data_IF_105185449915
#
_entry.id   IF_105185449915
#
_cell.length_a   1.000
_cell.length_b   1.000
_cell.length_c   1.000
_cell.angle_alpha   90.00
_cell.angle_beta   90.00
_cell.angle_gamma   90.00
#
_symmetry.space_group_name_H-M   'P 1'
#
loop_
_entity.id
_entity.type
_entity.pdbx_description
1 polymer ?
#
# COMPACT_ATOMS: atom_id res chain seq x y z
N UNK A 1 3.81 16.43 22.23
CA UNK A 1 2.39 17.47 21.67
C UNK A 1 1.86 15.78 21.95
N UNK A 2 0.65 15.76 22.81
CA UNK A 2 -0.49 14.61 22.28
C UNK A 2 -0.99 14.76 20.56
N UNK A 3 -1.28 13.61 20.26
CA UNK A 3 -2.06 13.02 18.58
C UNK A 3 -3.22 13.98 18.58
N UNK A 4 -3.61 14.74 17.50
CA UNK A 4 -4.75 14.61 17.61
C UNK A 4 -5.74 13.95 17.87
N UNK A 5 -7.16 14.18 18.19
CA UNK A 5 -7.83 13.24 18.52
C UNK A 5 -8.66 12.97 17.14
N UNK A 6 -8.64 12.38 16.23
CA UNK A 6 -9.31 12.08 14.96
C UNK A 6 -10.40 11.57 15.27
N UNK A 7 -11.25 12.45 14.89
CA UNK A 7 -12.69 12.92 15.06
C UNK A 7 -13.06 11.46 13.50
N UNK A 8 -13.31 10.68 13.87
CA UNK A 8 -14.00 9.44 12.17
C UNK A 8 -15.38 9.12 11.94
N UNK A 9 -15.84 9.07 11.13
CA UNK A 9 -17.23 8.46 11.12
C UNK A 9 -17.68 7.83 9.67
N UNK A 10 -18.06 6.77 9.91
CA UNK A 10 -18.49 5.99 8.81
C UNK A 10 -19.25 6.71 7.58
N UNK A 11 -19.27 6.83 6.45
CA UNK A 11 -19.87 7.02 5.25
C UNK A 11 -19.50 6.22 4.30
N UNK A 12 -20.87 6.04 3.36
CA UNK A 12 -20.86 4.81 2.30
C UNK A 12 -20.64 5.31 0.86
N UNK A 13 -19.82 4.80 0.01
CA UNK A 13 -18.80 5.30 -0.76
C UNK A 13 -20.84 4.66 -1.76
N UNK A 14 -20.35 4.99 -3.58
CA UNK A 14 -21.64 4.90 -4.54
C UNK A 14 -21.65 2.92 -4.69
N UNK A 15 -20.20 2.32 -4.28
CA UNK A 15 -20.61 0.97 -4.57
C UNK A 15 -20.68 0.42 -3.61
N UNK A 16 -21.47 1.18 -2.43
CA UNK A 16 -21.38 0.63 -1.66
C UNK A 16 -20.97 -0.11 -0.25
N UNK A 17 -19.72 0.22 -0.49
CA UNK A 17 -18.78 -0.33 0.74
C UNK A 17 -18.44 0.92 1.87
N UNK A 18 -18.39 0.47 3.20
CA UNK A 18 -18.14 1.57 3.85
C UNK A 18 -16.74 2.03 4.09
N UNK A 19 -16.58 3.22 4.14
CA UNK A 19 -15.17 4.13 4.63
C UNK A 19 -15.40 4.70 5.66
N UNK A 20 -14.24 4.90 6.06
CA UNK A 20 -14.46 6.37 7.11
C UNK A 20 -14.09 7.54 6.45
N UNK A 21 -14.67 8.48 6.62
CA UNK A 21 -14.20 10.58 6.96
C UNK A 21 -13.84 11.05 7.64
N UNK A 22 -12.49 11.59 7.68
CA UNK A 22 -11.72 12.16 9.17
C UNK A 22 -12.45 13.57 8.80
N UNK A 23 -13.12 13.89 9.67
CA UNK A 23 -13.20 15.39 9.97
C UNK A 23 -11.48 16.19 10.53
N UNK A 24 -10.88 15.91 10.82
CA UNK A 24 -9.52 16.29 11.20
C UNK A 24 -8.59 16.96 9.60
N UNK A 25 -8.62 15.44 8.92
CA UNK A 25 -8.09 15.80 7.64
C UNK A 25 -8.75 16.56 6.10
N UNK A 26 -10.10 16.55 6.52
CA UNK A 26 -11.47 16.73 5.81
C UNK A 26 -11.49 16.03 4.71
N UNK A 27 -10.89 14.64 4.81
CA UNK A 27 -10.73 13.72 3.90
C UNK A 27 -11.80 12.17 4.12
N UNK A 28 -12.50 11.28 2.99
CA UNK A 28 -12.23 10.20 3.25
C UNK A 28 -11.29 9.30 3.26
N UNK A 29 -10.92 8.27 3.79
CA UNK A 29 -10.01 7.45 3.72
C UNK A 29 -9.86 6.31 2.43
N UNK A 30 -10.50 6.50 1.79
CA UNK A 30 -10.90 5.81 0.05
C UNK A 30 -11.79 7.09 -0.65
N UNK A 31 -11.86 6.82 -2.25
CA UNK A 31 -12.96 6.88 -2.83
C UNK A 31 -14.66 7.05 -2.39
N UNK A 32 -14.61 7.99 -2.42
CA UNK A 32 -16.71 7.95 -1.97
C UNK A 32 -17.20 7.11 -3.25
N UNK A 33 -16.55 7.83 -4.61
CA UNK A 33 -17.02 6.76 -5.53
C UNK A 33 -17.39 5.16 -5.78
N UNK A 34 -16.10 4.62 -4.98
CA UNK A 34 -16.09 3.23 -4.82
C UNK A 34 -14.78 2.91 -4.19
N UNK A 35 -14.79 2.58 -2.96
CA UNK A 35 -13.47 2.01 -2.27
C UNK A 35 -13.28 0.90 -3.27
N UNK A 36 -14.20 0.04 -2.47
CA UNK A 36 -13.56 -1.33 -2.93
C UNK A 36 -13.27 -1.34 -4.38
N UNK A 37 -13.90 -1.11 -5.32
CA UNK A 37 -13.40 -0.97 -6.70
C UNK A 37 -12.02 -0.25 -7.17
N UNK A 38 -11.83 1.03 -6.56
CA UNK A 38 -10.69 1.64 -6.89
C UNK A 38 -9.46 0.85 -6.42
N UNK A 39 -9.80 0.42 -4.94
CA UNK A 39 -8.61 -0.82 -4.26
C UNK A 39 -8.47 -2.10 -5.25
N UNK A 40 -9.53 -2.92 -5.82
CA UNK A 40 -9.22 -3.40 -6.74
C UNK A 40 -8.42 -3.20 -8.40
N UNK A 41 -9.18 -2.38 -8.65
CA UNK A 41 -8.72 -1.65 -10.09
C UNK A 41 -6.65 -1.52 -9.85
N UNK A 42 -6.35 -0.67 -8.80
CA UNK A 42 -5.28 -0.17 -8.66
C UNK A 42 -4.52 -1.35 -7.75
N UNK A 43 -4.71 -1.72 -6.63
CA UNK A 43 -3.57 -2.26 -5.79
C UNK A 43 -3.84 -3.96 -5.83
N UNK A 44 -5.06 -4.27 -6.13
CA UNK A 44 -4.60 -5.85 -6.36
C UNK A 44 -4.47 -5.93 -7.78
N UNK A 45 -5.03 -5.87 -8.93
CA UNK A 45 -4.81 -5.95 -10.33
C UNK A 45 -3.42 -5.26 -10.78
N UNK A 46 -2.92 -3.75 -10.48
CA UNK A 46 -1.92 -3.55 -10.82
C UNK A 46 -0.64 -3.34 -9.87
N UNK A 47 -1.10 -3.50 -8.54
CA UNK A 47 0.07 -4.08 -7.69
C UNK A 47 0.02 -6.48 -7.76
N UNK A 48 -0.41 -6.60 -7.14
CA UNK A 48 -0.57 -7.86 -6.49
C UNK A 48 -0.37 -8.95 -7.48
N UNK A 49 -1.19 -9.12 -8.39
CA UNK A 49 -1.35 -9.34 -9.85
C UNK A 49 0.14 -9.23 -10.34
N UNK A 50 0.10 -8.20 -11.00
CA UNK A 50 1.42 -7.54 -11.67
C UNK A 50 2.52 -8.38 -11.14
N UNK A 51 2.77 -8.65 -9.90
CA UNK A 51 4.03 -8.77 -9.03
C UNK A 51 4.10 -10.47 -9.24
N UNK A 52 3.00 -10.68 -9.32
CA UNK A 52 2.76 -12.53 -9.03
C UNK A 52 3.12 -13.18 -10.22
N UNK A 53 3.01 -12.41 -11.88
CA UNK A 53 3.28 -12.80 -13.02
C UNK A 53 4.80 -12.97 -12.97
N UNK A 54 5.69 -11.89 -12.22
CA UNK A 54 7.10 -12.05 -12.47
C UNK A 54 7.59 -13.40 -10.98
N UNK A 55 6.92 -13.09 -10.09
CA UNK A 55 7.68 -13.75 -8.81
C UNK A 55 6.74 -14.69 -8.17
N UNK A 56 6.88 -15.85 -8.70
CA UNK A 56 5.81 -16.85 -7.98
C UNK A 56 6.44 -17.72 -6.78
N UNK A 57 5.99 -17.50 -5.61
CA UNK A 57 5.60 -18.24 -4.28
C UNK A 57 5.99 -17.32 -3.17
N UNK A 58 6.85 -16.19 -3.44
CA UNK A 58 7.03 -15.47 -2.47
C UNK A 58 6.75 -13.89 -2.47
N UNK A 59 5.81 -13.04 -2.13
CA UNK A 59 5.86 -11.05 -2.30
C UNK A 59 5.79 -10.82 -0.80
N UNK A 60 6.70 -9.49 -1.12
CA UNK A 60 6.60 -8.41 0.01
C UNK A 60 5.83 -7.24 -0.59
N UNK A 61 4.88 -7.03 0.11
CA UNK A 61 4.40 -5.97 0.11
C UNK A 61 4.36 -4.88 1.17
N UNK A 62 4.60 -3.61 0.67
CA UNK A 62 5.07 -2.74 1.71
C UNK A 62 3.70 -1.55 1.32
N UNK A 63 2.92 -0.79 2.04
CA UNK A 63 1.68 -0.24 2.29
C UNK A 63 2.03 0.94 3.30
N UNK A 64 2.05 2.10 2.30
CA UNK A 64 1.97 3.42 3.32
C UNK A 64 0.55 3.31 3.24
N UNK A 65 -0.23 3.47 4.75
CA UNK A 65 -1.37 4.13 5.18
C UNK A 65 -2.49 2.73 5.04
N UNK A 66 -2.49 2.22 6.85
CA UNK A 66 -3.07 1.05 6.88
C UNK A 66 -5.03 1.47 6.80
N UNK A 67 -5.00 2.44 6.82
CA UNK A 67 -6.53 3.24 7.13
C UNK A 67 -7.45 1.94 7.60
N UNK A 68 -8.64 1.64 7.25
CA UNK A 68 -9.71 0.20 7.65
C UNK A 68 -9.24 -0.71 7.53
N UNK A 69 -7.93 -0.97 6.65
CA UNK A 69 -7.24 -2.26 6.41
C UNK A 69 -8.17 -2.96 4.80
N UNK A 70 -8.29 -2.58 4.07
CA UNK A 70 -9.50 -2.78 3.06
C UNK A 70 -8.66 -3.09 2.24
N UNK A 71 -7.05 -2.91 1.78
CA UNK A 71 -6.05 -2.96 0.73
C UNK A 71 -5.59 -4.66 1.19
N UNK A 72 -5.41 -4.52 2.56
CA UNK A 72 -5.23 -5.90 3.15
C UNK A 72 -5.91 -6.60 3.00
N UNK A 73 -7.76 -6.60 3.48
CA UNK A 73 -8.38 -7.64 3.21
C UNK A 73 -8.42 -8.05 1.84
N UNK A 74 -8.62 -7.24 0.87
CA UNK A 74 -9.17 -7.58 -0.38
C UNK A 74 -7.68 -8.58 -1.24
N UNK A 75 -6.41 -7.75 -0.84
CA UNK A 75 -5.27 -8.96 -1.10
C UNK A 75 -5.57 -10.49 -0.56
N UNK A 76 -6.13 -10.42 0.51
CA UNK A 76 -6.29 -11.93 1.28
C UNK A 76 -7.25 -12.70 0.40
N UNK A 77 -8.11 -12.00 0.12
CA UNK A 77 -9.50 -12.29 -0.56
C UNK A 77 -8.99 -12.60 -1.81
N UNK A 78 -8.05 -11.99 -2.75
CA UNK A 78 -7.61 -12.51 -3.81
C UNK A 78 -6.66 -13.86 -3.34
N UNK A 79 -5.75 -14.06 -2.69
CA UNK A 79 -5.03 -14.83 -2.56
C UNK A 79 -5.97 -16.32 -2.47
N UNK A 80 -6.99 -15.75 -1.63
CA UNK A 80 -7.95 -17.35 -1.01
C UNK A 80 -8.68 -17.33 -2.72
N UNK A 81 -9.27 -16.51 -3.16
CA UNK A 81 -10.12 -16.77 -4.69
C UNK A 81 -9.23 -17.58 -6.03
N UNK A 82 -7.94 -17.15 -5.72
CA UNK A 82 -7.39 -16.69 -7.27
C UNK A 82 -6.48 -18.19 -7.17
N UNK A 83 -6.93 -19.38 -8.05
CA UNK A 83 -5.75 -21.10 -8.21
C UNK A 83 -4.72 -20.30 -8.56
N UNK A 84 -4.41 -19.49 -9.63
CA UNK A 84 -3.38 -19.45 -9.83
C UNK A 84 -2.02 -18.39 -8.84
N UNK A 85 -2.33 -18.33 -7.85
CA UNK A 85 -1.96 -17.90 -6.34
C UNK A 85 -2.13 -18.90 -5.37
N UNK A 86 -2.46 -19.76 -5.71
CA UNK A 86 -2.28 -20.82 -4.56
C UNK A 86 -1.45 -21.34 -3.93
N UNK A 87 0.06 -21.09 -4.40
CA UNK A 87 1.41 -21.00 -4.05
C UNK A 87 1.70 -20.10 -4.02
N UNK A 88 1.57 -18.71 -4.01
CA UNK A 88 1.75 -17.39 -3.19
C UNK A 88 1.84 -17.31 -2.06
N UNK A 89 2.62 -17.03 -1.35
CA UNK A 89 2.50 -16.40 0.11
C UNK A 89 2.80 -14.62 -0.05
N UNK A 90 2.70 -13.90 0.72
CA UNK A 90 2.13 -12.65 0.62
C UNK A 90 2.66 -11.90 2.35
N UNK A 91 4.05 -11.34 2.46
CA UNK A 91 4.61 -10.87 3.77
C UNK A 91 4.23 -9.27 3.62
N UNK A 92 2.58 -8.67 4.44
CA UNK A 92 2.31 -7.88 3.86
C UNK A 92 3.06 -6.95 5.15
N UNK A 93 3.45 -5.45 4.84
CA UNK A 93 3.99 -4.79 5.95
C UNK A 93 3.28 -3.46 6.27
N UNK A 94 2.28 -3.11 6.81
CA UNK A 94 1.68 -1.79 6.40
C UNK A 94 2.14 -0.88 8.06
N UNK A 95 2.47 0.76 7.72
CA UNK A 95 2.82 1.80 7.94
C UNK A 95 1.42 2.73 8.41
N UNK A 96 1.05 2.97 9.88
CA UNK A 96 -0.13 3.61 10.17
C UNK A 96 0.43 4.53 11.45
N UNK A 97 0.22 5.91 10.94
CA UNK A 97 0.48 6.86 12.19
C UNK A 97 -0.76 6.79 13.45
N UNK A 98 -2.06 7.21 13.14
CA UNK A 98 -3.03 7.04 13.44
C UNK A 98 -3.99 5.50 13.26
N UNK A 99 -4.18 4.16 13.81
CA UNK A 99 -4.41 2.79 13.72
C UNK A 99 -5.99 3.25 14.18
N UNK A 100 -6.45 2.44 13.89
CA UNK A 100 -8.03 2.48 14.36
C UNK A 100 -8.53 2.22 15.61
N UNK A 101 -9.11 2.81 16.70
CA UNK A 101 -9.58 2.06 17.27
C UNK A 101 -10.50 1.00 17.55
N UNK A 102 -10.50 0.01 18.78
CA UNK A 102 -11.60 -0.97 18.24
C UNK A 102 -12.99 -0.70 18.27
N UNK A 103 -13.02 0.36 18.94
CA UNK A 103 -15.04 0.56 18.64
C UNK A 103 -15.08 1.63 16.69
N UNK A 104 -13.68 1.89 16.27
CA UNK A 104 -14.09 2.33 14.98
C UNK A 104 -13.97 1.04 13.97
N UNK A 105 -13.19 0.38 14.33
CA UNK A 105 -12.69 -0.76 12.85
C UNK A 105 -14.40 -1.51 13.53
N UNK A 106 -14.71 -2.02 14.34
CA UNK A 106 -16.03 -2.93 14.90
C UNK A 106 -17.00 -2.67 13.94
N UNK A 107 -16.95 -1.38 14.25
CA UNK A 107 -18.47 -0.55 13.31
C UNK A 107 -18.35 -0.96 11.44
N UNK A 108 -17.16 -1.00 11.14
CA UNK A 108 -16.76 -1.09 9.66
C UNK A 108 -17.38 -2.57 9.37
N UNK A 109 -18.19 -2.63 8.08
CA UNK A 109 -18.91 -3.83 7.63
C UNK A 109 -17.95 -4.10 6.55
N UNK A 110 -16.62 -4.78 6.24
CA UNK A 110 -16.66 -5.52 5.22
C UNK A 110 -16.91 -7.04 5.28
N UNK A 111 -17.17 -7.57 3.74
CA UNK A 111 -16.91 -9.27 3.54
C UNK A 111 -15.64 -9.92 4.29
N UNK A 112 -16.30 -11.19 5.04
CA UNK A 112 -14.89 -11.78 5.96
C UNK A 112 -14.29 -11.42 6.67
N UNK A 113 -15.49 -11.06 8.15
CA UNK A 113 -15.60 -10.51 9.00
C UNK A 113 -14.76 -10.96 10.25
N UNK A 114 -14.47 -12.21 10.20
CA UNK A 114 -13.53 -12.86 10.86
C UNK A 114 -11.80 -12.47 10.50
N UNK A 115 -11.77 -13.00 9.15
CA UNK A 115 -10.77 -12.31 9.18
C UNK A 115 -10.28 -10.66 8.94
N UNK A 116 -10.89 -9.99 8.56
CA UNK A 116 -11.05 -8.35 9.30
C UNK A 116 -10.97 -8.13 10.72
N UNK A 117 -11.06 -8.93 11.14
CA UNK A 117 -11.25 -8.27 13.02
C UNK A 117 -9.85 -8.88 13.34
N UNK A 118 -9.54 -10.17 12.92
CA UNK A 118 -8.21 -10.84 13.47
C UNK A 118 -6.47 -10.05 12.65
N UNK A 119 -7.45 -9.57 10.94
CA UNK A 119 -5.97 -8.36 11.16
C UNK A 119 -6.04 -7.17 11.86
N UNK A 120 -7.14 -6.51 12.38
CA UNK A 120 -6.99 -5.86 13.18
C UNK A 120 -6.58 -5.54 14.66
N UNK A 121 -6.56 -7.04 15.29
CA UNK A 121 -6.62 -7.86 16.54
C UNK A 121 -4.87 -7.40 16.44
N UNK A 122 -4.17 -8.01 15.39
CA UNK A 122 -2.66 -8.17 15.16
C UNK A 122 -2.38 -7.20 16.00
N UNK A 123 -1.37 -6.77 16.84
CA UNK A 123 -0.23 -6.11 17.48
C UNK A 123 0.58 -5.16 16.36
N UNK A 124 0.43 -3.70 16.70
CA UNK A 124 1.09 -2.73 15.92
C UNK A 124 2.43 -2.69 16.89
N UNK A 125 3.64 -2.58 16.33
CA UNK A 125 4.83 -2.58 16.45
C UNK A 125 5.62 -1.30 16.21
N UNK A 126 6.70 -0.90 16.89
CA UNK A 126 7.30 0.31 17.15
C UNK A 126 8.19 0.14 16.03
N UNK A 127 9.17 1.32 15.39
CA UNK A 127 9.97 1.21 14.76
C UNK A 127 11.18 0.47 15.14
N UNK A 128 11.90 0.42 16.59
CA UNK A 128 12.64 -0.29 16.99
C UNK A 128 12.30 -1.60 16.95
N UNK A 129 10.85 -1.93 17.29
CA UNK A 129 10.51 -3.85 16.59
C UNK A 129 10.78 -4.13 15.07
N UNK A 130 10.41 -2.88 14.53
CA UNK A 130 10.72 -3.34 12.64
C UNK A 130 12.38 -3.32 12.42
N UNK A 131 12.72 -2.39 13.09
CA UNK A 131 14.08 -2.64 13.21
C UNK A 131 14.92 -3.82 13.61
N UNK A 132 14.79 -4.41 14.52
CA UNK A 132 15.45 -5.78 15.73
C UNK A 132 14.57 -6.84 14.93
N UNK A 133 13.47 -7.19 14.83
CA UNK A 133 12.70 -8.05 14.87
C UNK A 133 11.85 -8.44 13.50
N UNK A 134 12.25 -9.48 12.63
CA UNK A 134 11.91 -9.77 11.78
C UNK A 134 10.23 -10.58 12.06
N UNK A 135 9.34 -9.98 12.45
CA UNK A 135 7.88 -10.76 13.10
C UNK A 135 6.64 -10.47 11.95
N UNK A 136 5.95 -11.67 11.79
CA UNK A 136 4.65 -11.56 10.91
C UNK A 136 3.93 -12.05 12.08
N UNK A 137 2.60 -11.62 12.05
CA UNK A 137 1.59 -12.28 12.14
C UNK A 137 0.92 -13.30 11.22
N UNK A 138 0.79 -14.30 11.35
CA UNK A 138 -0.16 -15.19 10.33
C UNK A 138 -1.06 -15.17 10.48
N UNK A 139 -1.93 -14.16 9.35
CA UNK A 139 -3.74 -13.82 8.97
C UNK A 139 -4.38 -15.79 8.49
N UNK A 140 -3.40 -16.08 7.43
CA UNK A 140 -3.89 -16.87 6.78
C UNK A 140 -2.89 -17.86 6.40
N UNK A 141 -2.61 -19.23 5.55
CA UNK A 141 -1.54 -20.17 4.84
C UNK A 141 -1.34 -19.27 4.40
N UNK A 142 -1.62 -17.96 3.32
CA UNK A 142 -0.71 -17.06 2.67
C UNK A 142 -0.57 -16.18 2.70
N UNK A 143 -0.97 -15.21 3.87
CA UNK A 143 -0.72 -14.00 4.04
C UNK A 143 -0.27 -13.86 5.63
N UNK A 144 0.98 -13.41 5.50
CA UNK A 144 1.60 -12.81 7.15
C UNK A 144 1.54 -11.51 7.26
N UNK A 145 0.88 -10.74 8.23
CA UNK A 145 1.13 -9.46 8.27
C UNK A 145 1.61 -8.86 9.47
N UNK A 146 2.50 -7.53 8.81
CA UNK A 146 3.00 -6.96 10.04
C UNK A 146 2.15 -5.41 9.86
N UNK A 147 2.05 -4.64 11.28
CA UNK A 147 1.46 -3.35 11.20
C UNK A 147 2.82 -2.52 11.98
N UNK A 148 2.96 -1.53 11.63
CA UNK A 148 3.96 -0.47 12.07
C UNK A 148 2.93 0.78 12.40
N UNK A 149 3.28 1.32 13.79
CA UNK A 149 2.90 2.67 14.31
C UNK A 149 4.01 3.81 14.32
N UNK A 150 3.59 4.28 12.84
CA UNK A 150 4.86 5.36 12.57
C UNK A 150 4.75 6.16 11.65
N UNK A 151 4.77 7.51 11.99
CA UNK A 151 4.90 8.30 10.82
C UNK A 151 5.73 8.31 10.07
N UNK A 152 5.16 8.22 8.29
CA UNK A 152 5.87 8.01 7.32
C UNK A 152 6.80 8.70 6.97
N UNK A 153 7.22 10.20 7.84
CA UNK A 153 8.66 10.37 7.95
C UNK A 153 10.05 9.91 8.19
N UNK A 154 9.24 9.15 9.13
CA UNK A 154 10.39 8.63 10.60
C UNK A 154 10.66 7.10 9.91
N UNK A 155 9.66 7.00 9.24
CA UNK A 155 10.19 5.11 8.85
C UNK A 155 11.07 5.30 7.48
N UNK A 156 11.87 4.36 7.70
CA UNK A 156 13.04 4.07 6.83
C UNK A 156 13.08 2.55 6.80
N UNK A 157 12.28 2.14 5.15
CA UNK A 157 12.22 1.06 5.05
C UNK A 157 13.72 0.14 4.86
N UNK A 158 14.67 -0.51 5.19
CA UNK A 158 15.81 -0.83 5.10
C UNK A 158 16.93 -0.29 4.22
N UNK A 159 17.43 0.91 4.19
CA UNK A 159 18.25 1.41 3.36
C UNK A 159 18.91 0.81 2.28
N UNK A 160 20.19 -0.25 2.45
CA UNK A 160 20.83 -1.02 2.09
C UNK A 160 20.16 -2.54 2.13
N UNK A 161 18.72 -2.72 1.70
CA UNK A 161 18.42 -4.16 1.21
C UNK A 161 16.97 -3.83 -0.01
N UNK A 162 16.94 -4.40 -0.74
CA UNK A 162 15.77 -4.21 -1.85
C UNK A 162 15.01 -5.54 -1.72
N UNK A 163 13.94 -5.24 -0.80
CA UNK A 163 13.16 -6.66 -0.75
C UNK A 163 12.00 -6.29 -0.87
N UNK A 164 11.63 -5.09 -1.02
CA UNK A 164 9.54 -4.95 -2.02
C UNK A 164 9.39 -5.31 -3.08
N UNK A 165 8.51 -5.78 -3.35
CA UNK A 165 7.90 -6.34 -4.78
C UNK A 165 6.81 -5.40 -5.03
N UNK A 166 6.10 -4.95 -4.36
CA UNK A 166 5.06 -4.04 -4.16
C UNK A 166 5.23 -2.74 -3.35
N UNK A 167 5.07 -1.74 -3.66
CA UNK A 167 4.25 -0.74 -2.91
C UNK A 167 3.09 -0.16 -3.17
N UNK A 168 1.78 -0.48 -1.91
CA UNK A 168 0.73 0.47 -2.08
C UNK A 168 0.85 1.51 -1.37
N UNK A 169 0.97 2.26 -2.19
CA UNK A 169 1.36 3.96 -1.79
C UNK A 169 0.25 4.91 -1.51
N UNK A 170 -1.13 4.79 -0.46
CA UNK A 170 -1.87 5.02 -0.27
C UNK A 170 -2.42 5.90 0.87
N UNK A 171 -1.46 7.38 1.24
CA UNK A 171 -1.52 8.41 2.60
C UNK A 171 -3.07 9.18 1.82
N UNK A 172 -3.53 9.78 2.77
CA UNK A 172 -4.11 10.91 2.65
C UNK A 172 -3.79 11.99 1.39
N UNK A 173 -4.43 12.64 0.86
CA UNK A 173 -4.36 13.39 -0.61
C UNK A 173 -2.49 14.52 -0.61
N UNK A 174 -2.19 14.66 -1.45
CA UNK A 174 -0.75 15.36 -1.23
C UNK A 174 -1.21 17.22 -0.90
N UNK A 175 -2.21 17.49 -0.98
CA UNK A 175 -2.82 18.75 -0.49
C UNK A 175 -2.86 18.67 1.10
N UNK A 176 -3.49 17.19 1.65
CA UNK A 176 -3.72 16.99 3.45
C UNK A 176 -2.13 16.31 3.89
N UNK A 177 -1.65 15.71 3.01
CA UNK A 177 -0.56 15.17 4.23
C UNK A 177 0.75 15.37 2.69
N UNK A 178 1.12 16.48 2.58
CA UNK A 178 2.26 17.28 1.07
C UNK A 178 3.60 16.38 1.63
N UNK A 179 3.69 16.23 2.89
CA UNK A 179 5.16 15.96 3.41
C UNK A 179 5.29 14.17 3.10
N UNK A 180 4.09 13.50 3.03
CA UNK A 180 4.53 11.95 2.66
C UNK A 180 4.92 12.47 0.57
N UNK A 181 4.22 12.94 -0.33
CA UNK A 181 4.50 12.73 -1.36
C UNK A 181 5.53 13.56 -2.03
N UNK A 182 6.53 13.45 -1.26
CA UNK A 182 8.24 14.16 -1.77
C UNK A 182 9.48 13.64 -2.09
N UNK A 183 10.24 13.82 -3.07
CA UNK A 183 11.41 13.10 -3.34
C UNK A 183 11.99 12.58 -1.85
N UNK A 184 12.49 12.61 -0.89
CA UNK A 184 12.78 12.58 0.16
C UNK A 184 12.15 11.01 0.55
N UNK A 185 10.67 10.67 0.79
CA UNK A 185 9.75 10.01 1.05
C UNK A 185 10.33 8.77 -0.37
N UNK A 186 9.95 9.21 -1.37
CA UNK A 186 10.25 8.31 -2.84
C UNK A 186 12.13 7.94 -3.12
N UNK A 187 12.43 8.51 -2.71
CA UNK A 187 13.65 8.41 -2.97
C UNK A 187 14.25 7.19 -1.40
N UNK A 188 13.79 6.90 -0.19
CA UNK A 188 13.84 6.23 0.50
C UNK A 188 13.06 4.73 -0.03
N UNK A 189 11.77 4.96 -0.43
CA UNK A 189 11.60 3.73 -1.06
C UNK A 189 11.92 3.50 -2.51
N UNK A 190 12.38 3.93 -3.12
CA UNK A 190 13.45 3.53 -4.45
C UNK A 190 15.21 2.67 -3.91
N UNK A 191 14.97 3.02 -2.78
CA UNK A 191 16.59 2.02 -2.36
C UNK A 191 16.06 0.71 -1.84
N UNK A 192 14.68 0.51 -1.38
CA UNK A 192 14.36 -0.41 -0.59
C UNK A 192 13.58 -1.64 -1.44
N UNK A 193 12.91 -0.51 -2.81
CA UNK A 193 11.86 -1.49 -3.58
C UNK A 193 13.08 -2.39 -4.62
N UNK A 194 13.01 -3.64 -5.16
CA UNK A 194 13.45 -4.76 -6.07
C UNK A 194 13.39 -3.80 -7.27
N UNK A 195 14.28 -4.23 -7.99
CA UNK A 195 14.57 -4.17 -9.56
C UNK A 195 13.03 -5.15 -9.97
N UNK A 196 13.04 -4.25 -10.72
CA UNK A 196 11.08 -4.49 -11.53
C UNK A 196 10.00 -4.68 -10.51
N UNK A 197 10.29 -4.35 -9.20
CA UNK A 197 9.52 -3.84 -8.20
C UNK A 197 8.71 -2.72 -8.60
N UNK A 198 7.14 -2.38 -8.13
CA UNK A 198 6.35 -1.46 -8.43
C UNK A 198 5.78 -0.55 -7.66
N UNK A 199 5.56 0.67 -7.59
CA UNK A 199 4.82 0.86 -7.05
C UNK A 199 3.18 1.62 -7.56
N UNK A 200 2.16 1.20 -6.56
CA UNK A 200 0.87 2.13 -7.33
C UNK A 200 0.30 2.63 -6.58
N UNK A 201 -0.16 3.60 -6.89
CA UNK A 201 -0.85 5.20 -6.09
C UNK A 201 -2.35 5.31 -7.10
N UNK A 202 -3.07 5.97 -6.01
CA UNK A 202 -4.03 6.76 -6.91
C UNK A 202 -3.84 8.30 -7.39
N UNK A 203 -3.10 8.85 -6.94
CA UNK A 203 -2.89 9.94 -6.94
C UNK A 203 -2.02 10.49 -8.17
N UNK A 204 -2.40 10.98 -9.33
CA UNK A 204 -2.01 11.13 -10.72
C UNK A 204 -1.26 12.43 -11.05
N UNK A 205 -1.45 13.30 -10.17
CA UNK A 205 -0.74 14.87 -9.80
C UNK A 205 0.85 14.89 -9.95
N UNK A 206 0.90 16.08 -10.91
CA UNK A 206 2.36 16.55 -11.63
C UNK A 206 3.15 16.36 -10.71
N UNK A 207 3.32 17.27 -9.56
CA UNK A 207 4.09 17.15 -8.89
C UNK A 207 4.53 15.47 -8.00
N UNK A 208 3.48 14.58 -7.75
CA UNK A 208 3.95 13.02 -7.67
C UNK A 208 4.75 12.62 -8.63
N UNK A 209 4.18 12.53 -9.56
CA UNK A 209 4.87 12.11 -11.04
C UNK A 209 6.15 12.68 -11.45
N UNK A 210 6.36 14.13 -10.90
CA UNK A 210 7.78 14.69 -10.79
C UNK A 210 8.28 13.78 -10.22
N UNK A 211 7.95 13.87 -8.70
CA UNK A 211 8.81 13.42 -7.54
C UNK A 211 9.56 11.92 -7.73
N UNK A 212 8.17 10.73 -7.95
CA UNK A 212 8.78 9.90 -8.62
C UNK A 212 9.77 9.51 -9.36
N UNK A 213 9.53 10.58 -10.55
CA UNK A 213 11.13 10.36 -11.86
C UNK A 213 12.23 10.72 -11.00
N UNK A 214 12.24 12.05 -10.43
CA UNK A 214 13.64 12.30 -10.05
C UNK A 214 14.03 11.47 -8.61
N UNK A 215 12.82 10.42 -8.00
CA UNK A 215 13.79 9.36 -7.65
C UNK A 215 14.56 8.38 -8.26
N UNK A 216 14.24 7.96 -9.87
CA UNK A 216 15.01 7.07 -10.91
C UNK A 216 13.65 6.28 -11.11
N UNK A 217 12.26 6.36 -10.61
CA UNK A 217 11.01 5.62 -11.33
C UNK A 217 10.72 5.82 -12.75
N UNK A 218 10.41 4.88 -13.53
CA UNK A 218 9.60 4.79 -14.88
C UNK A 218 8.28 5.02 -14.40
N UNK A 219 7.97 6.35 -14.78
CA UNK A 219 6.10 6.43 -14.43
C UNK A 219 5.52 6.64 -15.11
N UNK A 220 4.33 5.46 -15.77
CA UNK A 220 3.25 5.25 -16.21
C UNK A 220 2.24 5.60 -15.24
N UNK A 221 1.18 6.26 -16.65
CA UNK A 221 -0.47 6.30 -15.90
C UNK A 221 -1.31 5.43 -16.75
N UNK A 222 -1.78 4.63 -15.66
CA UNK A 222 -2.89 3.85 -15.94
C UNK A 222 -4.39 4.61 -16.08
N UNK A 223 -4.86 4.21 -16.37
CA UNK A 223 -6.69 4.49 -16.69
C UNK A 223 -6.72 4.24 -14.88
N UNK A 224 -7.69 5.56 -14.09
CA UNK A 224 -7.93 4.90 -12.92
C UNK A 224 -9.66 4.68 -12.82
N UNK A 225 -10.11 4.20 -11.46
CA UNK A 225 -11.22 3.56 -11.42
C UNK A 225 -12.54 4.34 -11.07
N UNK A 226 -13.41 4.29 -11.63
CA UNK A 226 -14.82 5.23 -11.31
C UNK A 226 -14.96 6.32 -11.74
N UNK A 227 -14.89 6.87 -11.51
CA UNK A 227 -14.95 8.56 -11.93
C UNK A 227 -13.41 8.88 -12.15
N UNK A 228 -12.53 8.57 -11.47
CA UNK A 228 -10.58 9.26 -11.62
C UNK A 228 -10.40 8.71 -12.70
N UNK A 229 -10.14 9.96 -13.91
CA UNK A 229 -9.16 9.54 -14.77
C UNK A 229 -7.94 9.09 -15.32
N UNK A 230 -6.77 8.83 -13.96
CA UNK A 230 -5.78 8.35 -13.98
C UNK A 230 -5.54 7.87 -12.18
N UNK A 231 -4.29 7.04 -12.34
CA UNK A 231 -3.67 6.59 -11.25
C UNK A 231 -2.22 6.61 -11.45
N UNK A 232 -1.56 5.98 -11.09
CA UNK A 232 0.07 6.34 -11.76
C UNK A 232 0.67 4.67 -11.24
N UNK A 233 1.40 3.99 -11.80
CA UNK A 233 2.96 2.84 -11.57
C UNK A 233 3.59 3.45 -11.70
N UNK A 234 4.60 2.67 -10.99
CA UNK A 234 5.78 3.66 -10.80
C UNK A 234 6.68 2.05 -10.45
N UNK A 235 7.94 1.79 -11.65
CA UNK A 235 8.42 0.88 -11.86
C UNK A 235 10.29 1.23 -11.37
N UNK A 236 10.35 0.37 -10.93
CA UNK A 236 12.45 0.32 -10.60
C UNK A 236 12.91 -0.60 -12.18
N UNK A 237 13.57 0.34 -12.55
CA UNK A 237 13.55 -0.78 -14.09
C UNK A 237 15.20 -1.74 -13.31
N UNK A 238 15.37 -2.49 -14.39
CA UNK A 238 16.33 -3.48 -14.01
C UNK A 238 17.56 -2.46 -14.07
N UNK A 239 18.67 -2.66 -13.44
CA UNK A 239 20.62 -2.58 -13.84
C UNK A 239 20.41 -2.98 -15.46
N UNK A 240 20.75 -1.97 -16.16
CA UNK A 240 21.29 -2.54 -17.19
C UNK A 240 22.79 -3.63 -17.61
N UNK A 241 21.81 -5.00 -17.68
CA UNK A 241 22.94 -6.04 -17.67
C UNK A 241 23.95 -5.99 -18.97
N UNK A 242 24.99 -5.91 -18.98
CA UNK A 242 25.95 -5.55 -20.05
C UNK A 242 25.59 -6.60 -21.42
N UNK A 243 24.40 -7.19 -21.19
CA UNK A 243 24.37 -8.14 -22.46
C UNK A 243 23.35 -7.84 -23.22
N UNK A 244 22.54 -6.24 -22.88
CA UNK A 244 21.87 -5.55 -23.21
C UNK A 244 22.51 -4.12 -24.26
N UNK A 245 23.91 -4.06 -24.58
CA UNK A 245 24.46 -3.02 -25.50
C UNK A 245 24.05 -3.59 -26.64
N UNK A 246 23.23 -2.63 -27.63
CA UNK A 246 23.28 -3.19 -28.91
C UNK A 246 24.53 -3.10 -29.53
N UNK A 247 25.73 -4.07 -29.89
CA UNK A 247 26.46 -4.45 -30.51
C UNK A 247 26.34 -3.15 -32.32
N UNK A 248 27.58 -2.19 -31.56
CA UNK A 248 27.32 -1.08 -32.34
C UNK A 248 28.55 -1.61 -33.60
N UNK A 249 28.03 -1.96 -35.10
CA UNK A 249 28.56 -2.36 -35.99
C UNK A 249 29.28 -0.94 -36.46
#
# INVERSE_FOLDING_TARGET
>A
MKDPILNRHIVISEDGSPTLFSETFGESYHSTSGAVQESIHLFINNGLIKAAEQNIGKIHILEYGFGTGLNALLTIQTLLNNKDLSNTKVYYTSIEKYPLTEEEYSQIDYSDKEIFLRMHQTKWQTLDDFATKEHFDKITEQFYLRKIEADFADFHPFQNKEWIDVIYFDPFSPETQPQSWNEETFGRIYKAIKPSGRLVTYSAKGIVKQALRSCGFEVTRIKGAGKKRHSLVALKNQPDTPENQPLLQ
#
